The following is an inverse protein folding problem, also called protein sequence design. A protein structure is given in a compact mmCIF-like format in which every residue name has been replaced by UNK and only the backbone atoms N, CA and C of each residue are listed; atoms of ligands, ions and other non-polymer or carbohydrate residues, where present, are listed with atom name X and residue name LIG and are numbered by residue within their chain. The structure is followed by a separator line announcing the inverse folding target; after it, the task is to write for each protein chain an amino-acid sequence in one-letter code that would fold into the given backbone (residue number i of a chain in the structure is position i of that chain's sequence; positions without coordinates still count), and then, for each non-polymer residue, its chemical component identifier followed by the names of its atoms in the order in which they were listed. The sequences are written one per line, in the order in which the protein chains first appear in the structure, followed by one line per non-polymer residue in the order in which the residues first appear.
data_IF_230872328704
#
_entry.id   IF_230872328704
#
_cell.length_a   1.000
_cell.length_b   1.000
_cell.length_c   1.000
_cell.angle_alpha   90.00
_cell.angle_beta   90.00
_cell.angle_gamma   90.00
#
_symmetry.space_group_name_H-M   'P 1'
#
loop_
_entity.id
_entity.type
_entity.pdbx_description
1 polymer ?
#
# COMPACT_ATOMS: atom_id res chain seq x y z
N UNK A 1 4.39 -28.06 -41.22
CA UNK A 1 4.38 -26.73 -40.44
C UNK A 1 3.30 -26.53 -39.68
N UNK A 2 2.19 -26.90 -39.75
CA UNK A 2 1.11 -26.49 -38.46
C UNK A 2 1.27 -27.24 -37.25
N UNK A 3 1.89 -29.23 -37.74
CA UNK A 3 1.92 -29.47 -36.46
C UNK A 3 3.09 -28.92 -35.35
N UNK A 4 4.28 -28.56 -35.80
CA UNK A 4 5.35 -28.06 -35.05
C UNK A 4 4.82 -26.46 -34.36
N UNK A 5 4.27 -26.20 -35.34
CA UNK A 5 3.82 -24.65 -34.42
C UNK A 5 2.86 -24.71 -33.26
N UNK A 6 1.67 -26.08 -33.53
CA UNK A 6 1.11 -26.73 -31.80
C UNK A 6 1.77 -27.27 -31.44
N UNK A 7 2.97 -27.82 -31.61
CA UNK A 7 3.97 -28.56 -30.68
C UNK A 7 4.68 -27.79 -30.01
N UNK A 8 4.52 -26.47 -30.13
CA UNK A 8 5.42 -25.10 -29.74
C UNK A 8 4.30 -24.58 -28.91
N UNK A 9 3.37 -24.07 -29.03
CA UNK A 9 2.17 -23.82 -28.49
C UNK A 9 2.08 -24.27 -27.40
N UNK A 10 1.75 -25.65 -27.26
CA UNK A 10 1.41 -27.01 -26.09
C UNK A 10 2.36 -26.58 -25.49
N UNK A 11 4.17 -26.72 -26.01
CA UNK A 11 4.78 -26.33 -24.91
C UNK A 11 4.78 -24.87 -24.00
N UNK A 12 4.57 -24.06 -24.87
CA UNK A 12 4.19 -22.96 -23.73
C UNK A 12 3.69 -23.03 -23.23
N UNK A 13 2.01 -23.29 -23.39
CA UNK A 13 0.46 -23.57 -22.75
C UNK A 13 1.00 -24.55 -20.97
N UNK A 14 2.10 -25.27 -21.42
CA UNK A 14 2.96 -26.29 -20.27
C UNK A 14 3.93 -25.82 -19.24
N UNK A 15 4.54 -25.34 -20.09
CA UNK A 15 5.36 -24.00 -18.87
C UNK A 15 4.66 -22.50 -18.52
N UNK A 16 3.96 -22.02 -19.05
CA UNK A 16 2.66 -21.10 -18.41
C UNK A 16 1.81 -21.87 -17.16
N UNK A 17 1.13 -22.74 -17.59
CA UNK A 17 0.56 -23.55 -16.56
C UNK A 17 1.23 -23.76 -15.12
N UNK A 18 2.72 -24.27 -15.69
CA UNK A 18 3.43 -25.02 -14.19
C UNK A 18 4.62 -23.82 -13.55
N UNK A 19 4.00 -22.28 -14.13
CA UNK A 19 4.52 -21.08 -13.67
C UNK A 19 3.77 -20.65 -12.38
N UNK A 20 2.37 -21.16 -11.94
CA UNK A 20 1.59 -20.69 -10.81
C UNK A 20 2.61 -20.51 -9.42
N UNK A 21 3.39 -21.51 -9.02
CA UNK A 21 4.39 -21.53 -7.92
C UNK A 21 5.16 -20.37 -7.96
N UNK A 22 5.84 -19.89 -9.15
CA UNK A 22 6.30 -19.32 -9.28
C UNK A 22 5.92 -17.63 -9.13
N UNK A 23 5.02 -17.12 -9.78
CA UNK A 23 4.17 -15.93 -9.94
C UNK A 23 3.53 -16.04 -8.11
N UNK A 24 3.34 -16.69 -7.59
CA UNK A 24 3.10 -16.67 -5.70
C UNK A 24 4.01 -15.97 -5.59
N UNK A 25 5.01 -16.86 -5.11
CA UNK A 25 6.86 -16.22 -4.68
C UNK A 25 7.28 -14.82 -5.36
N UNK A 26 6.70 -14.57 -6.75
CA UNK A 26 6.83 -13.04 -6.98
C UNK A 26 5.78 -11.67 -6.32
N UNK A 27 4.52 -12.50 -5.78
CA UNK A 27 3.79 -11.49 -5.29
C UNK A 27 4.43 -11.81 -4.05
N UNK A 28 4.68 -12.14 -3.41
CA UNK A 28 5.36 -12.12 -2.02
C UNK A 28 6.81 -11.10 -2.05
N UNK A 29 7.46 -11.66 -2.75
CA UNK A 29 9.00 -10.76 -3.29
C UNK A 29 7.83 -9.31 -3.50
N UNK A 30 6.86 -8.73 -4.48
CA UNK A 30 7.08 -7.77 -5.10
C UNK A 30 6.07 -7.29 -3.62
N UNK A 31 5.29 -7.50 -2.77
CA UNK A 31 4.90 -7.05 -1.55
C UNK A 31 5.94 -6.66 -0.58
N UNK A 32 7.01 -7.24 -0.37
CA UNK A 32 8.20 -7.08 0.61
C UNK A 32 8.84 -5.99 -0.43
N UNK A 33 9.08 -5.73 -1.41
CA UNK A 33 9.79 -4.78 -2.07
C UNK A 33 8.82 -3.17 -1.64
N UNK A 34 7.90 -3.53 -2.11
CA UNK A 34 6.23 -2.03 -1.66
C UNK A 34 6.36 -1.75 -0.42
N UNK A 35 6.98 -2.75 0.13
CA UNK A 35 6.32 -2.53 1.51
C UNK A 35 7.28 -1.98 2.29
N UNK A 36 8.69 -2.69 2.10
CA UNK A 36 9.73 -2.09 2.83
C UNK A 36 10.62 -0.78 2.02
N UNK A 37 10.06 -0.26 1.05
CA UNK A 37 9.95 0.77 0.63
C UNK A 37 9.48 1.70 0.92
N UNK A 38 7.83 1.89 1.00
CA UNK A 38 7.32 2.51 1.36
C UNK A 38 7.28 3.00 3.02
N UNK A 39 7.75 2.16 3.30
CA UNK A 39 7.56 1.57 4.89
C UNK A 39 8.69 2.46 5.33
N UNK A 40 9.94 2.27 4.90
CA UNK A 40 11.10 3.09 5.21
C UNK A 40 11.26 4.90 4.65
N UNK A 41 10.05 4.78 3.38
CA UNK A 41 9.98 6.16 3.07
C UNK A 41 9.34 6.92 4.46
N UNK A 42 8.61 6.29 5.07
CA UNK A 42 8.11 7.16 6.31
C UNK A 42 8.81 8.01 7.36
N UNK A 43 10.00 7.62 7.22
CA UNK A 43 10.92 7.92 8.33
C UNK A 43 11.92 9.78 8.18
N UNK A 44 11.27 9.83 6.71
CA UNK A 44 11.49 11.31 6.39
C UNK A 44 10.59 12.30 6.13
N UNK A 45 10.70 12.82 6.58
CA UNK A 45 9.62 14.42 6.81
C UNK A 45 8.92 14.70 5.71
N UNK A 46 9.63 14.66 4.14
CA UNK A 46 8.11 14.83 3.39
C UNK A 46 7.23 13.52 3.20
N UNK A 47 7.31 12.59 3.38
CA UNK A 47 6.49 11.45 3.60
C UNK A 47 5.51 11.41 4.44
N UNK A 48 6.15 11.79 6.17
CA UNK A 48 5.18 12.21 6.79
C UNK A 48 4.24 13.05 7.19
N UNK A 49 4.71 14.25 6.42
CA UNK A 49 4.02 15.31 5.84
C UNK A 49 3.09 15.16 5.05
N UNK A 50 2.99 14.54 4.24
CA UNK A 50 2.38 14.00 2.75
C UNK A 50 1.30 13.47 3.34
N UNK A 51 1.57 12.55 4.55
CA UNK A 51 0.26 11.61 4.78
C UNK A 51 -0.99 12.18 5.07
N UNK A 52 -0.63 13.28 6.02
CA UNK A 52 -1.78 14.28 6.85
C UNK A 52 -3.18 14.24 6.46
N UNK A 53 -3.08 14.56 5.07
CA UNK A 53 -4.73 14.57 4.70
C UNK A 53 -5.09 12.90 4.87
N UNK A 54 -4.63 12.20 4.63
CA UNK A 54 -5.14 10.55 4.71
C UNK A 54 -5.58 10.19 6.22
N UNK A 55 -4.69 10.84 7.27
CA UNK A 55 -4.72 10.61 8.62
C UNK A 55 -6.02 11.34 8.71
N UNK A 56 -6.04 12.64 9.16
CA UNK A 56 -6.61 13.58 9.25
C UNK A 56 -8.13 13.27 9.09
N UNK A 57 -8.61 13.11 8.01
CA UNK A 57 -9.52 12.54 7.46
C UNK A 57 -10.50 11.31 7.94
N UNK A 58 -9.50 10.07 8.08
CA UNK A 58 -9.61 9.06 8.76
C UNK A 58 -10.83 8.66 9.25
N UNK A 59 -11.97 7.93 9.78
CA UNK A 59 -12.45 8.24 11.19
C UNK A 59 -11.85 7.18 11.91
N UNK A 60 -10.62 6.31 11.62
CA UNK A 60 -10.11 5.16 12.32
C UNK A 60 -8.49 5.55 12.61
N UNK A 61 -8.08 6.94 12.30
CA UNK A 61 -7.08 7.67 12.53
C UNK A 61 -6.37 8.56 12.94
N UNK A 62 -7.83 9.78 12.58
CA UNK A 62 -7.25 10.98 12.95
C UNK A 62 -7.23 11.36 14.96
N UNK A 63 -7.62 10.17 15.74
CA UNK A 63 -7.17 10.47 17.02
C UNK A 63 -5.30 10.03 17.14
N UNK A 64 -5.06 9.87 16.19
CA UNK A 64 -3.59 9.70 16.32
C UNK A 64 -2.67 10.99 16.07
N UNK A 65 -3.54 11.90 15.87
CA UNK A 65 -3.30 13.67 15.60
C UNK A 65 -3.76 14.59 16.41
N UNK A 66 -3.34 15.51 17.26
CA UNK A 66 -3.52 16.75 18.17
C UNK A 66 -3.83 17.50 17.76
N UNK A 67 -3.49 18.04 16.10
CA UNK A 67 -4.86 18.60 15.79
C UNK A 67 -6.12 18.97 14.91
N UNK A 68 -7.24 19.29 15.06
CA UNK A 68 -8.31 19.05 14.47
C UNK A 68 -8.26 19.24 12.85
N UNK A 69 -8.79 18.57 11.97
CA UNK A 69 -9.24 18.69 10.78
C UNK A 69 -9.95 19.66 10.67
N UNK A 70 -9.94 20.82 9.67
CA UNK A 70 -9.26 20.64 8.25
C UNK A 70 -7.66 21.60 8.07
N UNK A 71 -7.32 22.14 9.85
CA UNK A 71 -6.15 22.93 10.13
C UNK A 71 -5.16 22.46 9.44
N UNK A 72 -4.83 21.55 8.98
CA UNK A 72 -3.78 20.87 8.13
C UNK A 72 -3.60 21.56 6.75
N UNK A 73 -4.54 22.21 6.19
CA UNK A 73 -4.72 22.32 4.96
C UNK A 73 -3.44 23.82 4.82
N UNK A 74 -3.61 24.52 5.58
CA UNK A 74 -2.36 26.05 5.71
C UNK A 74 -1.31 25.22 5.92
N UNK A 75 -0.98 24.30 6.42
CA UNK A 75 0.37 23.98 7.03
C UNK A 75 1.18 22.63 5.89
N UNK A 76 0.42 22.49 4.88
CA UNK A 76 0.88 21.52 4.12
C UNK A 76 2.07 22.08 3.08
N UNK A 77 2.69 21.27 3.40
CA UNK A 77 3.87 21.09 2.08
C UNK A 77 4.46 20.36 0.60
N UNK A 78 4.84 21.25 0.14
CA UNK A 78 5.22 20.32 -1.46
C UNK A 78 6.50 19.65 -0.81
N UNK A 79 6.71 18.60 -2.10
CA UNK A 79 8.03 17.44 -1.84
C UNK A 79 8.93 18.36 -1.71
N UNK A 80 10.02 17.95 -1.06
CA UNK A 80 11.25 18.98 -0.64
C UNK A 80 11.05 20.31 -0.28
N UNK A 81 9.76 20.81 0.10
CA UNK A 81 9.90 22.19 0.17
C UNK A 81 9.76 21.98 2.06
N UNK A 82 10.76 23.32 2.69
CA UNK A 82 10.77 22.97 4.07
C UNK A 82 10.43 24.35 4.56
N UNK A 83 9.61 24.77 5.71
CA UNK A 83 9.22 25.99 6.73
C UNK A 83 9.43 25.55 7.83
N UNK A 84 10.25 26.46 8.57
CA UNK A 84 9.96 26.22 10.20
C UNK A 84 8.80 26.10 10.79
N UNK A 85 7.64 27.28 10.55
CA UNK A 85 6.63 27.18 11.17
C UNK A 85 5.76 26.10 11.22
N UNK A 86 5.91 25.60 10.16
CA UNK A 86 4.78 24.54 9.45
C UNK A 86 5.66 23.18 9.64
N UNK A 87 6.82 23.14 10.00
CA UNK A 87 7.29 21.67 10.87
C UNK A 87 7.38 21.54 12.23
N UNK A 88 7.53 22.89 12.82
CA UNK A 88 6.78 22.53 14.38
C UNK A 88 5.59 22.34 14.45
N UNK A 89 4.84 22.84 13.72
CA UNK A 89 2.73 22.13 13.14
C UNK A 89 2.76 20.85 13.14
N UNK A 90 3.63 20.24 12.28
CA UNK A 90 3.45 19.01 12.34
C UNK A 90 4.28 18.26 13.43
N UNK A 91 5.35 18.77 14.38
CA UNK A 91 5.79 17.88 15.44
C UNK A 91 4.70 17.98 16.59
N UNK A 92 3.94 19.27 16.84
CA UNK A 92 3.26 19.26 17.53
C UNK A 92 1.86 18.97 17.28
N UNK A 93 1.66 17.90 15.92
CA UNK A 93 0.29 17.63 15.59
C UNK A 93 0.72 15.75 15.88
N UNK A 94 1.60 15.24 16.08
CA UNK A 94 2.36 13.88 15.92
C UNK A 94 1.99 13.89 14.73
N UNK A 95 2.81 14.16 13.69
CA UNK A 95 2.73 13.80 11.92
C UNK A 95 3.91 12.90 12.29
N UNK A 96 5.35 13.28 12.97
CA UNK A 96 6.09 12.37 12.76
C UNK A 96 6.06 10.92 13.45
N UNK A 97 5.62 10.99 14.55
CA UNK A 97 5.42 9.66 15.39
C UNK A 97 4.67 8.91 15.06
N UNK A 98 3.41 9.47 14.54
CA UNK A 98 2.44 8.32 13.75
C UNK A 98 2.98 7.80 12.14
N UNK A 99 3.81 8.81 11.81
CA UNK A 99 4.56 8.07 10.16
C UNK A 99 5.22 6.91 10.80
N UNK A 100 6.34 7.31 12.09
CA UNK A 100 7.72 6.13 11.82
C UNK A 100 6.42 4.78 12.66
N UNK A 101 5.96 4.94 13.28
CA UNK A 101 4.89 3.66 13.72
C UNK A 101 4.44 3.18 12.49
N UNK A 102 3.78 3.76 11.55
CA UNK A 102 3.01 3.72 10.45
C UNK A 102 4.27 2.88 9.69
N UNK A 103 5.15 2.99 9.48
CA UNK A 103 6.39 2.84 8.78
C UNK A 103 6.87 1.33 9.16
N UNK A 104 6.80 1.42 10.32
CA UNK A 104 7.53 0.39 11.27
C UNK A 104 6.40 -1.10 10.55
N UNK A 105 5.08 -0.42 10.95
CA UNK A 105 4.48 -1.49 10.62
C UNK A 105 4.43 -2.37 9.19
N UNK A 106 4.43 -1.10 8.57
CA UNK A 106 4.31 -1.64 6.55
C UNK A 106 5.40 -2.83 6.85
N UNK A 107 6.35 -2.29 7.00
CA UNK A 107 7.65 -2.90 6.87
C UNK A 107 7.80 -4.44 7.29
N UNK A 108 7.00 -4.44 8.39
CA UNK A 108 7.20 -6.15 9.50
C UNK A 108 6.01 -6.17 8.65
N UNK A 109 4.68 -6.42 8.10
CA UNK A 109 3.41 -6.84 7.12
C UNK A 109 4.16 -7.00 5.86
N UNK A 110 5.54 -6.37 5.64
CA UNK A 110 5.84 -6.77 4.02
C UNK A 110 7.14 -8.09 4.42
N UNK A 111 7.76 -8.08 5.45
CA UNK A 111 8.87 -9.44 6.01
C UNK A 111 7.56 -10.34 5.97
N UNK A 112 7.07 -10.55 7.03
CA UNK A 112 6.05 -11.21 7.22
C UNK A 112 5.71 -11.90 6.08
N UNK A 113 4.99 -11.27 5.17
CA UNK A 113 4.18 -12.07 3.75
C UNK A 113 5.34 -12.51 2.99
N UNK A 114 6.77 -12.35 2.61
CA UNK A 114 7.70 -12.83 2.53
C UNK A 114 8.43 -13.98 3.12
N UNK A 115 8.43 -13.87 4.41
CA UNK A 115 8.63 -15.09 5.43
C UNK A 115 7.66 -16.62 5.40
N UNK A 116 6.49 -15.80 4.65
CA UNK A 116 5.62 -16.98 4.17
C UNK A 116 5.96 -17.86 3.21
N UNK A 117 7.09 -17.79 2.02
CA UNK A 117 7.40 -18.59 1.52
C UNK A 117 8.46 -19.58 2.16
N UNK A 118 9.05 -20.12 3.01
CA UNK A 118 9.50 -20.71 3.63
C UNK A 118 8.92 -21.41 5.07
N UNK A 119 8.19 -20.24 5.58
CA UNK A 119 7.11 -20.71 6.77
C UNK A 119 5.48 -20.36 6.78
N UNK A 120 4.96 -21.19 5.85
CA UNK A 120 3.34 -21.42 5.50
C UNK A 120 2.32 -20.16 6.49
N UNK A 121 2.41 -20.78 8.54
CA UNK A 121 1.51 -19.84 9.24
C UNK A 121 2.21 -18.52 9.31
N UNK A 122 3.25 -18.10 9.11
CA UNK A 122 3.91 -16.77 9.40
C UNK A 122 3.38 -16.14 7.93
N UNK A 123 3.38 -16.69 6.71
CA UNK A 123 2.75 -15.99 6.03
C UNK A 123 1.11 -16.14 5.77
N UNK A 124 0.64 -16.49 6.19
CA UNK A 124 -1.11 -16.55 6.75
C UNK A 124 -1.30 -15.48 7.08
N UNK A 125 -0.16 -14.83 8.55
CA UNK A 125 -0.54 -13.85 9.19
C UNK A 125 0.06 -12.63 8.43
N UNK A 126 1.04 -12.63 7.84
CA UNK A 126 1.45 -11.55 6.75
C UNK A 126 0.52 -11.23 6.00
N UNK A 127 -0.18 -12.41 4.99
CA UNK A 127 -0.72 -12.03 4.19
C UNK A 127 -2.61 -11.24 4.77
N UNK A 128 -2.95 -11.79 5.52
CA UNK A 128 -4.12 -11.22 6.56
C UNK A 128 -3.58 -9.86 6.95
N UNK A 129 -2.85 -9.37 7.28
CA UNK A 129 -2.18 -8.30 7.66
C UNK A 129 -2.24 -7.02 6.39
N UNK A 130 -1.96 -7.84 5.27
CA UNK A 130 -1.45 -6.86 4.25
C UNK A 130 -3.08 -6.80 3.70
N UNK A 131 -3.70 -7.75 3.75
CA UNK A 131 -5.30 -7.45 3.12
C UNK A 131 -5.92 -6.14 4.04
N UNK A 132 -6.08 -6.56 5.52
CA UNK A 132 -6.55 -5.32 6.60
C UNK A 132 -5.77 -4.00 6.06
N UNK A 133 -4.60 -3.71 6.19
CA UNK A 133 -3.45 -2.60 5.56
C UNK A 133 -4.43 -1.88 4.34
N UNK A 134 -4.61 -2.96 3.27
CA UNK A 134 -4.38 -2.30 1.74
C UNK A 134 -6.39 -1.78 1.74
N UNK A 135 -7.15 -2.60 2.71
CA UNK A 135 -8.42 -2.39 3.30
C UNK A 135 -8.55 -0.91 3.76
N UNK A 136 -7.83 -0.64 4.66
CA UNK A 136 -7.60 0.81 5.01
C UNK A 136 -6.79 1.91 4.15
N UNK A 137 -5.88 1.39 3.37
CA UNK A 137 -5.40 2.64 2.48
C UNK A 137 -6.49 3.15 1.15
N UNK A 138 -7.26 1.65 0.53
CA UNK A 138 -8.09 2.24 -0.43
C UNK A 138 -9.66 2.51 0.29
N UNK A 139 -9.52 2.70 1.23
CA UNK A 139 -10.92 3.35 2.19
C UNK A 139 -10.36 4.95 2.26
N UNK A 140 -9.17 5.49 1.87
CA UNK A 140 -8.85 6.84 1.21
C UNK A 140 -9.61 7.35 0.08
N UNK A 141 -9.83 6.72 -1.00
CA UNK A 141 -10.52 7.24 -2.01
C UNK A 141 -11.89 7.47 -1.63
N UNK A 142 -12.76 6.99 -0.34
CA UNK A 142 -13.35 7.46 0.08
C UNK A 142 -13.66 8.91 1.01
N UNK A 143 -12.88 8.84 2.26
CA UNK A 143 -12.61 9.49 3.12
C UNK A 143 -12.05 10.56 3.10
N UNK A 144 -11.14 10.48 2.02
CA UNK A 144 -9.49 11.66 1.88
C UNK A 144 -10.05 12.54 0.22
N UNK A 145 -10.96 13.74 0.53
CA UNK A 145 -11.44 14.78 -0.87
C UNK A 145 -9.87 14.75 -1.29
N UNK A 146 -8.66 14.98 -0.99
CA UNK A 146 -7.68 15.32 -1.62
C UNK A 146 -7.00 14.38 -2.85
N UNK A 147 -7.65 12.93 -2.90
CA UNK A 147 -7.55 11.89 -3.82
C UNK A 147 -7.86 12.37 -5.12
N UNK A 148 -9.16 13.30 -5.23
CA UNK A 148 -9.33 13.53 -6.43
C UNK A 148 -9.44 15.17 -6.57
N UNK A 149 -8.89 14.93 -8.04
CA UNK A 149 -8.22 16.46 -8.82
C UNK A 149 -8.97 18.04 -8.13
N UNK A 150 -8.21 18.55 -7.49
CA UNK A 150 -9.23 19.44 -7.25
C UNK A 150 -10.17 20.82 -7.69
N UNK A 151 -11.26 21.44 -7.78
CA UNK A 151 -11.71 22.27 -8.02
C UNK A 151 -10.28 23.98 -8.38
N UNK A 152 -9.43 23.69 -9.14
CA UNK A 152 -8.70 25.38 -8.87
C UNK A 152 -8.59 26.11 -10.70
N UNK A 153 -10.02 25.90 -11.64
CA UNK A 153 -10.16 26.40 -11.82
C UNK A 153 -9.94 25.66 -13.76
N UNK A 154 -9.51 24.69 -14.18
CA UNK A 154 -8.93 24.44 -15.14
C UNK A 154 -10.53 23.60 -15.56
N UNK A 155 -11.37 23.03 -15.22
CA UNK A 155 -12.91 22.96 -15.16
C UNK A 155 -12.59 21.17 -15.68
N UNK A 156 -11.36 20.47 -14.71
CA UNK A 156 -11.00 19.46 -14.80
C UNK A 156 -10.68 18.86 -13.10
N UNK A 157 -12.16 18.84 -12.66
CA UNK A 157 -12.02 18.02 -10.99
C UNK A 157 -13.38 17.70 -10.83
N UNK A 158 -12.88 16.66 -9.63
CA UNK A 158 -13.70 16.05 -8.62
C UNK A 158 -14.14 14.52 -9.42
N UNK A 159 -14.62 13.44 -9.15
CA UNK A 159 -14.77 12.39 -9.04
C UNK A 159 -15.37 12.10 -10.89
N UNK A 160 -14.61 11.36 -11.62
CA UNK A 160 -13.31 10.04 -11.27
C UNK A 160 -12.12 10.88 -11.51
N UNK A 161 -11.84 12.03 -11.78
CA UNK A 161 -10.08 11.99 -11.76
C UNK A 161 -9.61 12.10 -10.84
N UNK A 162 -8.45 11.80 -10.75
CA UNK A 162 -7.48 11.06 -9.72
C UNK A 162 -6.21 12.31 -9.28
N UNK A 163 -6.15 12.48 -8.40
CA UNK A 163 -4.74 13.62 -8.80
C UNK A 163 -3.92 12.51 -7.94
N UNK A 164 -2.83 12.98 -7.46
CA UNK A 164 -1.43 12.15 -7.46
C UNK A 164 -1.64 11.24 -6.19
N UNK A 165 -2.67 11.95 -5.04
CA UNK A 165 -2.83 11.21 -4.34
C UNK A 165 -3.79 10.07 -4.42
N UNK A 166 -4.78 10.47 -4.73
CA UNK A 166 -5.36 9.07 -5.57
C UNK A 166 -4.83 7.75 -6.43
N UNK A 167 -4.21 8.64 -7.36
CA UNK A 167 -2.93 6.94 -8.10
C UNK A 167 -2.02 6.80 -7.44
N UNK A 168 -2.05 6.81 -5.69
CA UNK A 168 -0.96 6.15 -5.17
C UNK A 168 -1.60 5.49 -4.28
N UNK A 169 -3.27 5.13 -3.76
CA UNK A 169 -3.95 4.87 -3.22
C UNK A 169 -4.66 3.90 -4.24
N UNK A 170 -5.12 3.98 -5.57
CA UNK A 170 -5.91 3.07 -6.20
C UNK A 170 -4.93 1.55 -6.91
N UNK A 171 -3.58 2.13 -6.89
CA UNK A 171 -2.64 1.00 -7.14
C UNK A 171 -2.48 -0.24 -5.83
N UNK A 172 -3.33 0.08 -4.82
CA UNK A 172 -2.97 -1.04 -4.08
C UNK A 172 -4.35 -1.98 -4.00
N UNK A 173 -5.09 -2.02 -5.22
CA UNK A 173 -5.82 -3.09 -5.65
C UNK A 173 -5.05 -3.84 -6.24
N UNK A 174 -3.87 -4.04 -6.99
CA UNK A 174 -3.30 -5.01 -7.12
C UNK A 174 -2.49 -6.10 -5.80
N UNK A 175 -2.32 -5.02 -4.86
CA UNK A 175 -1.85 -5.50 -3.76
C UNK A 175 -2.92 -6.22 -2.87
N UNK A 176 -4.00 -6.26 -2.80
CA UNK A 176 -4.88 -6.95 -1.81
C UNK A 176 -5.64 -8.08 -3.10
N UNK A 177 -5.52 -8.08 -4.48
CA UNK A 177 -5.52 -9.27 -5.15
C UNK A 177 -4.21 -9.80 -4.75
N UNK A 178 -3.22 -9.42 -4.93
CA UNK A 178 -2.08 -10.26 -4.46
C UNK A 178 -1.69 -11.24 -3.23
N UNK A 179 -2.06 -10.14 -2.22
CA UNK A 179 -2.23 -10.90 -0.93
C UNK A 179 -3.33 -12.12 -0.71
N UNK A 180 -4.48 -11.65 -1.30
CA UNK A 180 -5.55 -12.83 -1.62
C UNK A 180 -4.25 -14.22 -1.96
N UNK A 181 -4.00 -14.36 -2.99
CA UNK A 181 -3.53 -15.60 -3.96
C UNK A 181 -2.87 -16.25 -2.50
N UNK A 182 -1.62 -15.08 -2.28
CA UNK A 182 -0.51 -15.73 -1.01
C UNK A 182 -0.91 -16.25 -0.14
N UNK A 183 -2.43 -15.27 0.77
CA UNK A 183 -3.49 -15.79 1.72
C UNK A 183 -3.68 -16.97 1.32
N UNK A 184 -4.30 -17.80 0.01
CA UNK A 184 -4.80 -19.09 -0.13
C UNK A 184 -4.10 -19.84 -0.18
N UNK A 185 -2.49 -19.80 -0.89
CA UNK A 185 -1.32 -20.63 -1.07
C UNK A 185 -1.17 -20.64 0.43
N UNK A 186 -0.76 -20.02 1.60
CA UNK A 186 -0.59 -20.54 2.78
C UNK A 186 -1.40 -20.93 3.73
N UNK A 187 -2.50 -21.29 3.17
CA UNK A 187 -3.34 -21.64 3.68
C UNK A 187 -3.43 -23.64 3.28
N UNK A 188 -3.69 -23.63 1.89
CA UNK A 188 -3.36 -24.65 1.42
C UNK A 188 -2.58 -25.49 1.94
N UNK A 189 -1.10 -24.94 1.45
CA UNK A 189 0.06 -25.26 2.12
C UNK A 189 -0.24 -25.69 3.92
N UNK A 190 -0.94 -25.29 4.50
CA UNK A 190 -1.19 -25.43 6.32
C UNK A 190 -1.86 -26.78 6.36
N UNK A 191 -3.07 -26.72 5.31
CA UNK A 191 -3.74 -27.81 5.48
C UNK A 191 -3.04 -29.04 4.99
N UNK A 192 -2.00 -29.47 4.08
CA UNK A 192 -1.57 -30.17 3.60
C UNK A 192 -0.21 -30.84 4.57
N UNK A 193 -0.18 -30.12 5.81
CA UNK A 193 0.96 -30.76 7.17
C UNK A 193 -0.10 -31.07 7.78
N UNK A 194 -1.29 -31.30 8.21
CA UNK A 194 -2.22 -32.05 9.02
C UNK A 194 -3.01 -33.44 8.08
#
# INVERSE_FOLDING_TARGET
MMTKLNDLFNAFLRIAASSQKLGINLIRVAILIIFVWIGGLKFWNYEAEGIVPFVANSPFMSFFYNKPAPEYKEYKLKEGEFNESKHKWHEENNTYGFSHGLGILIMSIGILTFLGIFFPKIGLIGASLAIIMTIGTLSFLVTTPEVWVPNLGSGEYGFPLLSGAGRLVIKDTAIIAGALVVLSDSAKRILQMH
#
